data_IF_257149194943
#
_entry.id   IF_257149194943
#
_cell.length_a   1.000
_cell.length_b   1.000
_cell.length_c   1.000
_cell.angle_alpha   90.00
_cell.angle_beta   90.00
_cell.angle_gamma   90.00
#
_symmetry.space_group_name_H-M   'P 1'
#
loop_
_entity.id
_entity.type
_entity.pdbx_description
1 polymer ?
#
# COMPACT_ATOMS: atom_id res chain seq x y z
N UNK A 1 19.84 -5.45 18.03
CA UNK A 1 18.69 -5.65 17.45
C UNK A 1 19.20 -7.42 16.13
N UNK A 2 18.54 -8.25 16.91
CA UNK A 2 18.89 -9.94 15.98
C UNK A 2 17.35 -9.74 15.48
N UNK A 3 17.65 -10.26 14.34
CA UNK A 3 16.12 -10.93 13.74
C UNK A 3 15.43 -11.25 14.53
N UNK A 4 15.81 -12.17 15.69
CA UNK A 4 14.89 -12.68 16.57
C UNK A 4 14.47 -11.67 17.35
N UNK A 5 15.28 -10.79 17.99
CA UNK A 5 14.58 -9.53 19.01
C UNK A 5 13.44 -8.90 17.95
N UNK A 6 13.81 -8.36 17.05
CA UNK A 6 13.03 -7.34 15.96
C UNK A 6 11.39 -8.74 15.48
N UNK A 7 11.31 -10.28 15.75
CA UNK A 7 10.05 -10.86 15.37
C UNK A 7 9.83 -10.74 16.90
N UNK A 8 10.50 -10.95 17.79
CA UNK A 8 9.45 -10.70 19.41
C UNK A 8 8.97 -9.34 20.05
N UNK A 9 9.73 -8.63 19.39
CA UNK A 9 9.14 -7.42 19.41
C UNK A 9 7.75 -6.83 18.74
N UNK A 10 8.06 -7.09 17.40
CA UNK A 10 6.63 -7.32 16.65
C UNK A 10 5.50 -7.88 16.38
N UNK A 11 6.07 -9.28 16.78
CA UNK A 11 5.29 -10.47 16.12
C UNK A 11 3.77 -10.43 16.34
N UNK A 12 2.92 -10.25 17.25
CA UNK A 12 1.57 -10.44 17.76
C UNK A 12 1.70 -8.57 16.95
N UNK A 13 1.71 -7.54 16.55
CA UNK A 13 1.35 -6.80 15.41
C UNK A 13 1.63 -7.47 13.97
N UNK A 14 2.62 -8.42 13.53
CA UNK A 14 2.46 -8.98 12.42
C UNK A 14 1.57 -10.31 12.47
N UNK A 15 1.19 -10.61 13.37
CA UNK A 15 -0.29 -11.52 13.49
C UNK A 15 -1.55 -10.74 13.27
N UNK A 16 -1.91 -9.95 13.87
CA UNK A 16 -2.77 -9.32 13.95
C UNK A 16 -3.17 -8.67 12.53
N UNK A 17 -1.98 -7.81 11.70
CA UNK A 17 -1.79 -7.62 10.18
C UNK A 17 -2.13 -9.26 9.31
N UNK A 18 -1.83 -9.88 9.48
CA UNK A 18 -1.89 -11.10 8.87
C UNK A 18 -3.55 -11.49 8.38
N UNK A 19 -3.80 -11.72 10.00
CA UNK A 19 -4.97 -11.93 10.02
C UNK A 19 -6.67 -11.01 9.75
N UNK A 20 -6.17 -9.90 9.65
CA UNK A 20 -6.92 -8.94 8.67
C UNK A 20 -6.55 -8.97 6.70
N UNK A 21 -5.75 -9.87 6.36
CA UNK A 21 -5.48 -10.05 5.48
C UNK A 21 -4.41 -8.93 4.58
N UNK A 22 -3.58 -8.32 5.46
CA UNK A 22 -2.35 -7.24 5.12
C UNK A 22 -1.27 -7.86 4.63
N UNK A 23 -0.60 -7.81 3.89
CA UNK A 23 0.62 -8.42 3.53
C UNK A 23 1.79 -7.38 4.16
N UNK A 24 2.56 -7.92 5.18
CA UNK A 24 3.49 -7.01 5.69
C UNK A 24 4.49 -6.10 4.49
N UNK A 25 4.05 -6.51 3.50
CA UNK A 25 4.99 -5.87 2.30
C UNK A 25 4.57 -4.44 2.04
N UNK A 26 3.10 -4.50 2.25
CA UNK A 26 2.40 -3.29 1.77
C UNK A 26 2.46 -2.14 2.25
N UNK A 27 3.38 -2.14 3.46
CA UNK A 27 3.72 -0.44 4.11
C UNK A 27 4.47 0.10 2.79
N UNK A 28 4.89 -0.96 1.94
CA UNK A 28 6.09 0.40 1.01
C UNK A 28 5.05 1.00 0.12
N UNK A 29 3.90 0.87 -0.10
CA UNK A 29 2.65 1.48 -1.27
C UNK A 29 2.19 2.32 -0.06
N UNK A 30 2.58 2.73 1.12
CA UNK A 30 1.34 3.84 1.93
C UNK A 30 1.41 5.27 1.00
N UNK A 31 2.77 5.72 0.61
CA UNK A 31 2.78 7.04 0.21
C UNK A 31 2.18 7.01 -0.83
N UNK A 32 2.24 6.24 -1.73
CA UNK A 32 1.63 5.94 -3.20
C UNK A 32 0.37 5.82 -3.40
N UNK A 33 -0.31 5.22 -1.93
CA UNK A 33 -1.61 5.72 -1.95
C UNK A 33 -2.42 6.48 -1.41
N UNK A 34 -1.48 7.12 -0.46
CA UNK A 34 -1.99 8.71 0.11
C UNK A 34 -1.81 9.45 -1.17
N UNK A 35 -0.89 9.71 -1.97
CA UNK A 35 -0.78 10.06 -3.69
C UNK A 35 -2.00 10.03 -4.25
N UNK A 36 -2.64 9.06 -4.55
CA UNK A 36 -3.78 8.24 -5.21
C UNK A 36 -4.56 8.81 -4.34
N UNK A 37 -5.15 8.74 -2.82
CA UNK A 37 -6.21 9.76 -2.44
C UNK A 37 -6.04 11.14 -2.75
N UNK A 38 -5.33 11.60 -2.37
CA UNK A 38 -5.54 13.26 -2.70
C UNK A 38 -5.37 13.93 -4.11
N UNK A 39 -5.28 13.39 -4.78
CA UNK A 39 -5.50 13.69 -5.99
C UNK A 39 -6.87 13.18 -6.66
N UNK A 40 -7.02 12.13 -6.36
CA UNK A 40 -8.39 11.49 -5.87
C UNK A 40 -9.51 12.62 -5.60
N UNK A 41 -8.59 13.07 -4.81
CA UNK A 41 -10.00 13.88 -3.97
C UNK A 41 -10.16 15.48 -4.58
N UNK A 42 -9.03 15.89 -5.03
CA UNK A 42 -8.78 17.05 -6.00
C UNK A 42 -9.71 16.75 -7.56
N UNK A 43 -9.93 15.13 -8.03
CA UNK A 43 -11.10 14.93 -8.66
C UNK A 43 -10.67 15.10 -10.13
N UNK A 44 -9.63 15.00 -10.09
CA UNK A 44 -8.70 14.14 -11.62
C UNK A 44 -9.23 13.07 -11.60
N UNK A 45 -8.99 12.40 -13.17
CA UNK A 45 -9.51 11.39 -13.75
C UNK A 45 -8.54 10.17 -13.29
N UNK A 46 -8.71 9.41 -13.07
CA UNK A 46 -8.07 8.02 -12.43
C UNK A 46 -7.25 7.41 -13.36
N UNK A 47 -7.55 7.64 -14.65
CA UNK A 47 -6.18 7.20 -15.59
C UNK A 47 -4.93 8.10 -15.45
N UNK A 48 -5.49 9.24 -15.86
CA UNK A 48 -4.15 10.46 -15.41
C UNK A 48 -3.29 9.99 -13.84
N UNK A 49 -4.05 9.97 -13.06
CA UNK A 49 -3.40 9.81 -11.96
C UNK A 49 -2.43 8.40 -11.63
N UNK A 50 -3.49 7.39 -12.09
CA UNK A 50 -2.13 6.27 -12.52
C UNK A 50 -0.76 6.12 -13.28
N UNK A 51 -1.19 7.09 -14.44
CA UNK A 51 0.15 7.01 -15.17
C UNK A 51 0.97 7.72 -14.67
N UNK A 52 0.24 9.07 -13.55
CA UNK A 52 1.61 10.00 -12.98
C UNK A 52 2.35 8.87 -12.00
N UNK A 53 1.20 8.35 -11.39
CA UNK A 53 2.17 7.27 -10.00
C UNK A 53 2.77 6.40 -10.82
N UNK A 54 2.79 5.83 -12.09
CA UNK A 54 3.40 4.78 -12.44
C UNK A 54 4.96 5.28 -12.72
N UNK A 55 5.04 6.80 -13.30
CA UNK A 55 5.77 7.31 -13.36
C UNK A 55 7.03 8.02 -12.48
N UNK A 56 6.16 8.39 -11.24
CA UNK A 56 6.84 8.79 -10.49
C UNK A 56 7.56 7.73 -9.04
N UNK A 57 6.29 6.46 -9.23
CA UNK A 57 6.95 5.04 -8.18
C UNK A 57 7.71 3.71 -8.94
N UNK A 58 7.98 4.35 -10.44
CA UNK A 58 8.96 3.53 -11.04
C UNK A 58 8.20 1.95 -10.94
N UNK A 59 7.04 2.16 -10.81
CA UNK A 59 6.10 0.63 -10.92
C UNK A 59 5.00 0.46 -12.21
N UNK A 60 4.89 -0.76 -12.64
CA UNK A 60 3.34 -0.38 -13.79
C UNK A 60 2.22 0.06 -13.33
N UNK A 61 1.69 0.68 -14.45
CA UNK A 61 0.22 1.03 -14.26
C UNK A 61 -0.19 -0.48 -13.58
N UNK A 62 -0.45 -1.22 -13.62
CA UNK A 62 -1.00 -2.49 -13.53
C UNK A 62 -0.71 -3.23 -11.91
N UNK A 63 -0.21 -2.43 -11.60
CA UNK A 63 0.90 -2.68 -10.38
C UNK A 63 -0.18 -1.41 -9.32
N UNK A 64 0.26 -0.06 -9.63
CA UNK A 64 -0.71 0.90 -9.17
C UNK A 64 -2.24 0.18 -8.87
N UNK A 65 -3.14 0.00 -9.99
CA UNK A 65 -4.17 -0.30 -10.49
C UNK A 65 -4.67 -1.85 -9.01
N UNK A 66 -3.56 -3.09 -8.80
CA UNK A 66 -3.85 -3.91 -7.76
C UNK A 66 -3.37 -3.33 -6.11
N UNK A 67 -2.47 -2.16 -6.35
CA UNK A 67 -2.07 -1.60 -4.78
C UNK A 67 -3.53 -0.74 -4.11
N UNK A 68 -3.96 0.35 -5.05
CA UNK A 68 -5.29 0.96 -4.75
C UNK A 68 -5.98 -0.29 -4.85
N UNK A 69 -6.54 -0.99 -5.10
CA UNK A 69 -7.40 -1.81 -4.61
C UNK A 69 -7.19 -2.61 -3.68
N UNK A 70 -6.42 -3.40 -3.26
CA UNK A 70 -5.44 -3.52 -1.73
C UNK A 70 -5.79 -2.76 -0.98
N UNK A 71 -5.30 -2.03 -1.17
CA UNK A 71 -5.28 -0.82 0.37
C UNK A 71 -6.60 0.05 0.42
N UNK A 72 -7.35 -0.22 -0.87
CA UNK A 72 -8.82 0.75 -0.55
C UNK A 72 -9.94 -0.57 -0.62
N UNK A 73 -9.28 -1.90 0.08
CA UNK A 73 -10.68 -3.05 0.43
C UNK A 73 -10.55 -3.16 2.06
N UNK A 74 -11.57 -2.85 2.66
CA UNK A 74 -11.72 -3.54 3.94
C UNK A 74 -10.82 -4.75 4.75
N UNK A 75 -10.44 -4.32 5.53
CA UNK A 75 -9.92 -5.70 6.35
C UNK A 75 -10.99 -6.64 6.39
N UNK A 76 -10.19 -8.34 6.79
CA UNK A 76 -11.23 -9.89 6.72
C UNK A 76 -11.23 -9.68 8.27
#
# INVERSE_FOLDING_TARGET
MTVYEALKLCGGVIETLEKAGIKPGDHKYLRLFEDFRETRERGEKVAYIVACLSAQYNVSERSVYEIVKRLGSDCK
#
